data_IF_335987989588
#
_entry.id   IF_335987989588
#
_cell.length_a   1.000
_cell.length_b   1.000
_cell.length_c   1.000
_cell.angle_alpha   90.00
_cell.angle_beta   90.00
_cell.angle_gamma   90.00
#
_symmetry.space_group_name_H-M   'P 1'
#
loop_
_entity.id
_entity.type
_entity.pdbx_description
1 polymer ?
#
# COMPACT_ATOMS: atom_id res chain seq x y z
N UNK A 1 -20.58 -44.87 35.83
CA UNK A 1 -21.11 -43.88 36.34
C UNK A 1 -19.36 -43.21 35.79
N UNK A 2 -18.56 -43.24 36.59
CA UNK A 2 -17.32 -42.29 36.03
C UNK A 2 -17.03 -41.86 34.63
N UNK A 3 -17.38 -42.44 33.97
CA UNK A 3 -16.89 -42.79 32.46
C UNK A 3 -18.28 -41.67 31.93
N UNK A 4 -18.89 -41.30 32.46
CA UNK A 4 -20.68 -40.68 31.75
C UNK A 4 -20.09 -39.40 32.17
N UNK A 5 -19.47 -39.32 33.50
CA UNK A 5 -19.03 -37.49 34.15
C UNK A 5 -18.20 -37.27 33.07
N UNK A 6 -16.94 -37.63 33.10
CA UNK A 6 -15.85 -37.15 32.71
C UNK A 6 -16.29 -36.39 30.85
N UNK A 7 -16.89 -37.28 29.83
CA UNK A 7 -17.66 -36.72 28.54
C UNK A 7 -18.51 -35.62 29.16
N UNK A 8 -19.12 -35.83 29.63
CA UNK A 8 -20.66 -34.70 30.04
C UNK A 8 -19.25 -33.45 31.13
N UNK A 9 -18.15 -33.55 31.12
CA UNK A 9 -17.48 -32.31 32.24
C UNK A 9 -17.22 -31.81 30.32
N UNK A 10 -16.19 -32.79 29.27
CA UNK A 10 -15.43 -32.06 28.16
C UNK A 10 -16.39 -31.77 27.73
N UNK A 11 -17.94 -32.15 27.41
CA UNK A 11 -18.70 -31.48 26.45
C UNK A 11 -19.27 -30.25 26.81
N UNK A 12 -19.07 -30.02 28.76
CA UNK A 12 -19.30 -28.40 29.12
C UNK A 12 -18.26 -27.52 28.73
N UNK A 13 -17.28 -27.87 28.38
CA UNK A 13 -15.91 -27.21 28.05
C UNK A 13 -16.21 -26.65 27.06
N UNK A 14 -16.52 -27.63 25.95
CA UNK A 14 -16.63 -27.06 24.81
C UNK A 14 -17.51 -26.53 24.60
N UNK A 15 -19.01 -26.50 25.32
CA UNK A 15 -20.10 -25.48 24.39
C UNK A 15 -19.72 -24.10 25.64
N UNK A 16 -18.88 -24.24 26.68
CA UNK A 16 -18.65 -23.11 27.25
C UNK A 16 -17.45 -22.13 25.91
N UNK A 17 -16.78 -23.00 25.55
CA UNK A 17 -15.40 -22.18 24.90
C UNK A 17 -15.88 -21.99 23.31
N UNK A 18 -17.39 -22.62 22.72
CA UNK A 18 -17.95 -22.02 21.77
C UNK A 18 -18.58 -20.75 21.91
N UNK A 19 -19.47 -20.45 23.13
CA UNK A 19 -20.16 -19.51 23.49
C UNK A 19 -19.63 -18.75 24.06
N UNK A 20 -18.71 -18.84 24.57
CA UNK A 20 -17.81 -18.07 24.88
C UNK A 20 -16.87 -17.08 23.91
N UNK A 21 -16.49 -18.16 22.68
CA UNK A 21 -15.41 -17.76 21.85
C UNK A 21 -16.67 -17.06 20.85
N UNK A 22 -17.73 -17.52 20.77
CA UNK A 22 -18.71 -16.18 19.97
C UNK A 22 -19.41 -15.25 20.74
N UNK A 23 -19.32 -14.86 21.78
CA UNK A 23 -19.32 -13.48 22.62
C UNK A 23 -18.27 -12.85 22.35
N UNK A 24 -17.43 -12.90 22.58
CA UNK A 24 -15.87 -12.39 22.52
C UNK A 24 -16.17 -11.84 21.03
N UNK A 25 -16.02 -12.67 20.27
CA UNK A 25 -16.36 -12.30 18.48
C UNK A 25 -17.50 -11.18 18.36
N UNK A 26 -18.71 -11.53 18.76
CA UNK A 26 -20.06 -10.66 18.65
C UNK A 26 -19.62 -9.22 19.45
N UNK A 27 -19.33 -9.33 20.77
CA UNK A 27 -18.77 -8.36 21.27
C UNK A 27 -17.74 -7.32 20.82
N UNK A 28 -16.39 -7.52 20.16
CA UNK A 28 -15.57 -7.46 19.60
C UNK A 28 -15.93 -6.08 18.07
N UNK A 29 -17.04 -7.25 17.15
CA UNK A 29 -17.59 -7.14 16.13
C UNK A 29 -18.86 -5.81 16.53
N UNK A 30 -19.44 -5.94 16.93
CA UNK A 30 -20.48 -5.26 17.87
C UNK A 30 -19.76 -3.55 18.23
N UNK A 31 -19.00 -3.77 19.06
CA UNK A 31 -18.43 -2.74 19.67
C UNK A 31 -17.28 -2.14 18.69
N UNK A 32 -17.30 -2.62 17.61
CA UNK A 32 -16.18 -2.12 15.66
C UNK A 32 -17.14 -1.59 15.28
N UNK A 33 -18.95 -1.89 15.18
CA UNK A 33 -19.80 -1.24 14.42
C UNK A 33 -20.13 0.42 15.03
N UNK A 34 -20.32 0.13 15.90
CA UNK A 34 -20.64 1.32 16.89
C UNK A 34 -19.88 2.27 17.26
N UNK A 35 -18.18 1.85 17.46
CA UNK A 35 -16.93 2.30 17.29
C UNK A 35 -16.83 3.69 15.79
N UNK A 36 -17.39 2.96 14.64
CA UNK A 36 -17.48 3.19 13.54
C UNK A 36 -18.33 3.95 13.04
N UNK A 37 -20.03 3.92 13.41
CA UNK A 37 -20.84 4.75 13.61
C UNK A 37 -21.17 5.70 14.35
N UNK A 38 -20.46 6.12 15.87
CA UNK A 38 -20.03 7.18 16.34
C UNK A 38 -19.19 7.95 15.61
N UNK A 39 -17.75 7.25 15.20
CA UNK A 39 -16.94 7.94 14.38
C UNK A 39 -17.48 8.74 12.79
N UNK A 40 -18.69 8.11 12.45
CA UNK A 40 -19.20 8.42 11.51
C UNK A 40 -19.99 9.73 12.07
N UNK A 41 -20.89 9.48 12.38
CA UNK A 41 -21.90 10.75 13.28
C UNK A 41 -21.10 12.07 13.78
N UNK A 42 -19.64 12.16 14.45
CA UNK A 42 -18.82 12.98 14.33
C UNK A 42 -18.35 13.85 13.01
N UNK A 43 -18.61 13.41 12.27
CA UNK A 43 -18.06 14.27 10.98
C UNK A 43 -19.04 14.50 10.21
N UNK A 44 -20.06 14.74 10.64
CA UNK A 44 -21.07 15.83 9.92
C UNK A 44 -21.15 17.51 9.34
N UNK A 45 -19.65 17.86 8.85
CA UNK A 45 -19.99 18.63 7.58
C UNK A 45 -19.28 17.93 6.62
N UNK A 46 -19.77 18.53 5.23
CA UNK A 46 -18.86 18.02 4.02
C UNK A 46 -17.76 18.62 3.80
N UNK A 47 -16.77 18.15 4.76
CA UNK A 47 -15.52 18.50 4.65
C UNK A 47 -15.03 17.04 3.69
N UNK A 48 -14.46 17.83 2.75
CA UNK A 48 -13.78 16.73 1.66
C UNK A 48 -13.20 15.39 1.92
N UNK A 49 -13.51 14.09 1.79
CA UNK A 49 -13.32 13.02 2.60
C UNK A 49 -11.35 13.03 2.30
N UNK A 50 -10.68 12.32 2.93
CA UNK A 50 -8.98 12.25 2.83
C UNK A 50 -8.99 10.94 2.91
N UNK A 51 -7.85 10.56 1.91
CA UNK A 51 -7.56 9.05 1.57
C UNK A 51 -6.11 9.50 1.86
N UNK A 52 -5.61 8.03 2.43
CA UNK A 52 -4.32 7.89 2.21
C UNK A 52 -3.83 6.44 1.58
N UNK A 53 -3.28 6.23 0.25
CA UNK A 53 -2.86 5.09 -0.61
C UNK A 53 -1.65 4.90 -0.74
N UNK A 54 -1.34 3.26 -0.52
CA UNK A 54 0.00 2.88 -0.59
C UNK A 54 -0.38 1.74 -1.22
N UNK A 55 0.70 1.10 -2.01
CA UNK A 55 0.89 -0.33 -2.68
C UNK A 55 2.21 -1.12 -2.16
N UNK A 56 1.76 -2.67 -2.15
CA UNK A 56 2.41 -3.16 -1.88
C UNK A 56 2.60 -4.53 -3.13
N UNK A 57 3.92 -5.14 -3.16
CA UNK A 57 3.68 -6.16 -3.90
C UNK A 57 3.69 -7.33 -3.46
N UNK A 58 2.82 -8.36 -3.76
CA UNK A 58 2.68 -9.77 -2.89
C UNK A 58 3.63 -10.56 -3.52
N UNK A 59 4.09 -9.87 -4.85
CA UNK A 59 5.72 -11.09 -4.77
C UNK A 59 7.06 -10.46 -4.18
N UNK A 60 6.87 -9.32 -3.78
CA UNK A 60 7.99 -9.08 -3.27
C UNK A 60 9.16 -10.26 -2.28
N UNK A 61 10.15 -9.73 -2.66
CA UNK A 61 11.02 -10.71 -1.76
C UNK A 61 11.27 -9.95 -0.34
N UNK A 62 10.93 -8.78 0.28
CA UNK A 62 10.86 -7.95 1.43
C UNK A 62 9.55 -8.48 2.17
N UNK A 63 9.26 -9.30 2.85
CA UNK A 63 8.31 -9.70 3.69
C UNK A 63 7.33 -8.70 4.55
N UNK A 64 8.08 -7.76 4.83
CA UNK A 64 7.18 -6.81 5.84
C UNK A 64 6.66 -5.70 4.96
N UNK A 65 6.73 -5.90 3.73
CA UNK A 65 5.64 -4.88 2.84
C UNK A 65 4.29 -4.82 2.95
N UNK A 66 3.84 -6.18 2.73
CA UNK A 66 2.73 -7.26 3.04
C UNK A 66 2.17 -7.23 4.55
N UNK A 67 3.31 -7.62 5.52
CA UNK A 67 3.18 -7.43 7.12
C UNK A 67 2.64 -6.49 7.55
N UNK A 68 3.26 -4.85 7.01
CA UNK A 68 2.94 -3.00 7.47
C UNK A 68 1.39 -3.05 7.08
N UNK A 69 1.06 -3.52 6.23
CA UNK A 69 -0.56 -3.15 5.55
C UNK A 69 -1.24 -2.80 6.69
N UNK A 70 -1.48 -3.54 7.33
CA UNK A 70 -2.72 -3.23 8.18
C UNK A 70 -2.58 -2.22 9.28
N UNK A 71 -1.39 -1.93 10.08
CA UNK A 71 -0.38 -1.23 11.08
C UNK A 71 -0.45 0.20 10.32
N UNK A 72 0.45 0.19 8.99
CA UNK A 72 0.24 1.38 8.28
C UNK A 72 -1.03 2.31 7.72
N UNK A 73 -1.88 1.14 7.52
CA UNK A 73 -3.21 1.59 7.11
C UNK A 73 -3.71 2.34 8.52
N UNK A 74 -3.61 1.92 9.77
CA UNK A 74 -3.72 2.18 10.63
C UNK A 74 -3.16 3.45 11.50
N UNK A 75 -1.69 3.70 11.06
CA UNK A 75 -1.20 4.88 11.51
C UNK A 75 -2.02 5.93 10.62
N UNK A 76 -2.26 5.89 9.28
CA UNK A 76 -3.14 7.21 8.65
C UNK A 76 -4.05 7.06 9.08
N UNK A 77 -5.34 6.26 9.32
CA UNK A 77 -6.39 6.18 9.64
C UNK A 77 -6.85 7.41 11.43
N UNK A 78 -5.39 7.01 12.24
CA UNK A 78 -5.50 7.87 13.54
C UNK A 78 -5.32 9.28 13.09
N UNK A 79 -4.41 9.91 12.31
CA UNK A 79 -4.50 10.94 12.02
C UNK A 79 -5.62 11.55 10.56
N UNK A 80 -6.53 10.70 10.59
CA UNK A 80 -8.08 11.19 9.83
C UNK A 80 -8.45 10.96 8.16
N UNK A 81 -6.90 10.08 8.07
CA UNK A 81 -7.23 9.59 6.31
C UNK A 81 -7.58 8.26 6.50
N UNK A 82 -8.72 7.71 5.38
CA UNK A 82 -8.80 6.35 5.05
C UNK A 82 -8.25 6.01 4.27
N UNK A 83 -7.71 4.64 4.80
CA UNK A 83 -6.65 4.07 3.94
C UNK A 83 -7.27 3.19 2.52
N UNK A 84 -6.11 3.17 1.80
CA UNK A 84 -6.95 2.37 0.41
C UNK A 84 -5.55 1.88 0.21
N UNK A 85 -5.64 0.62 0.50
CA UNK A 85 -4.12 -0.49 0.10
C UNK A 85 -4.09 -1.41 -0.92
N UNK A 86 -3.28 -1.24 -1.76
CA UNK A 86 -3.31 -1.71 -2.89
C UNK A 86 -2.28 -2.77 -2.91
N UNK A 87 -2.81 -4.15 -3.26
CA UNK A 87 -2.11 -5.69 -3.11
C UNK A 87 -1.45 -5.58 -4.78
N UNK A 88 -0.47 -5.67 -5.06
CA UNK A 88 -0.24 -5.60 -6.91
C UNK A 88 0.35 -7.30 -6.92
N UNK A 89 -0.07 -7.57 -7.97
CA UNK A 89 0.93 -9.02 -8.54
C UNK A 89 -0.09 -9.75 -9.30
N UNK A 90 0.33 -10.94 -9.71
CA UNK A 90 -0.40 -12.01 -10.27
C UNK A 90 -1.09 -12.93 -9.43
N UNK A 91 -2.46 -12.41 -9.01
CA UNK A 91 -3.21 -13.34 -7.94
C UNK A 91 -3.91 -14.56 -8.58
N UNK A 92 -3.60 -14.76 -9.87
CA UNK A 92 -3.55 -16.44 -10.77
C UNK A 92 -3.08 -17.35 -10.17
N UNK A 93 -1.71 -17.30 -9.93
CA UNK A 93 -0.38 -18.56 -9.96
C UNK A 93 -1.23 -18.94 -8.20
N UNK A 94 -0.63 -20.15 -8.62
CA UNK A 94 -0.96 -20.81 -7.49
C UNK A 94 -0.27 -20.91 -5.90
N UNK A 95 -0.52 -21.39 -4.91
CA UNK A 95 -0.24 -20.58 -3.73
C UNK A 95 0.51 -18.86 -3.74
N UNK A 96 -0.09 -17.76 -3.86
CA UNK A 96 0.28 -16.97 -4.00
C UNK A 96 -0.39 -16.02 -2.80
N UNK A 97 -1.77 -16.21 -2.36
CA UNK A 97 -2.61 -16.14 -1.52
C UNK A 97 -2.62 -16.86 -0.04
N UNK A 98 -1.06 -16.17 -0.04
CA UNK A 98 -0.83 -16.74 1.45
C UNK A 98 -1.45 -16.82 2.64
N UNK A 99 -1.26 -17.52 3.90
CA UNK A 99 -1.86 -17.27 4.80
C UNK A 99 -1.89 -16.20 5.62
N UNK A 100 -0.34 -15.61 5.42
CA UNK A 100 0.17 -14.06 5.66
C UNK A 100 -0.54 -12.53 4.89
N UNK A 101 -0.88 -13.22 3.43
CA UNK A 101 -1.11 -11.86 2.86
C UNK A 101 -3.16 -11.95 3.06
N UNK A 102 -3.51 -13.48 2.86
CA UNK A 102 -4.91 -13.09 4.03
C UNK A 102 -5.28 -13.23 5.33
N UNK A 103 -4.12 -13.07 5.85
CA UNK A 103 -4.13 -12.72 7.49
C UNK A 103 -4.03 -10.82 7.26
N UNK A 104 -3.17 -10.37 6.53
CA UNK A 104 -3.03 -8.86 6.40
C UNK A 104 -4.37 -8.54 6.11
N UNK A 105 -4.95 -8.79 4.58
CA UNK A 105 -6.62 -8.53 4.69
C UNK A 105 -7.32 -8.76 5.50
N UNK A 106 -7.33 -10.03 6.31
CA UNK A 106 -8.47 -9.98 7.04
C UNK A 106 -8.04 -9.01 8.24
N UNK A 107 -7.01 -8.69 8.63
CA UNK A 107 -6.83 -7.12 9.84
C UNK A 107 -7.09 -6.16 8.69
N UNK A 108 -6.86 -5.29 7.55
CA UNK A 108 -7.28 -4.65 6.87
C UNK A 108 -8.61 -4.24 6.65
N UNK A 109 -9.44 -5.53 6.47
CA UNK A 109 -10.49 -5.42 6.49
C UNK A 109 -11.52 -4.82 7.74
N UNK A 110 -11.02 -5.46 8.87
CA UNK A 110 -11.06 -5.01 10.52
C UNK A 110 -11.19 -3.39 10.83
N UNK A 111 -9.97 -3.29 10.11
CA UNK A 111 -9.60 -1.67 10.19
C UNK A 111 -10.58 -0.73 9.51
N UNK A 112 -11.77 -1.38 8.45
CA UNK A 112 -12.30 -0.56 7.46
C UNK A 112 -11.41 -0.06 6.59
N UNK A 113 -10.34 -0.41 6.08
CA UNK A 113 -9.98 -0.34 4.81
C UNK A 113 -9.94 -0.18 3.56
N UNK A 114 -10.50 0.17 2.77
CA UNK A 114 -10.17 0.01 0.91
C UNK A 114 -9.62 -1.11 0.54
N UNK A 115 -9.70 -2.28 0.23
CA UNK A 115 -8.22 -2.88 0.09
C UNK A 115 -8.60 -3.99 -1.62
N UNK A 116 -7.80 -3.06 -2.43
CA UNK A 116 -7.67 -3.69 -4.06
C UNK A 116 -6.79 -4.51 -4.01
N UNK A 117 -7.11 -5.14 -5.22
CA UNK A 117 -6.57 -6.40 -5.53
C UNK A 117 -5.82 -5.82 -7.04
N UNK A 118 -4.84 -5.12 -7.28
CA UNK A 118 -4.21 -4.99 -8.80
C UNK A 118 -3.47 -6.11 -9.66
N UNK A 119 -4.18 -6.81 -10.46
CA UNK A 119 -3.75 -7.95 -11.18
C UNK A 119 -2.74 -7.62 -12.20
N UNK A 120 -1.81 -8.00 -12.33
CA UNK A 120 -0.66 -8.10 -13.44
C UNK A 120 0.28 -8.98 -13.36
N UNK A 121 1.23 -9.29 -14.02
CA UNK A 121 2.30 -10.55 -14.28
C UNK A 121 2.98 -10.14 -12.78
N UNK A 122 3.98 -11.44 -12.97
CA UNK A 122 5.10 -11.68 -11.48
C UNK A 122 5.76 -10.58 -11.40
N UNK A 123 6.65 -9.93 -12.68
CA UNK A 123 8.14 -9.40 -12.91
C UNK A 123 7.65 -8.07 -13.47
N UNK A 124 6.25 -7.62 -13.42
CA UNK A 124 5.91 -6.17 -13.11
C UNK A 124 5.59 -5.88 -11.78
N UNK A 125 5.28 -6.89 -10.69
CA UNK A 125 4.53 -6.56 -9.63
C UNK A 125 5.17 -5.76 -8.93
N UNK A 126 6.42 -5.63 -8.29
CA UNK A 126 6.96 -4.65 -7.87
C UNK A 126 7.18 -3.49 -8.12
N UNK A 127 7.88 -3.21 -9.54
CA UNK A 127 7.40 -1.44 -10.49
C UNK A 127 6.25 -1.36 -10.32
N UNK A 128 5.35 -2.03 -10.04
CA UNK A 128 3.83 -1.75 -10.50
C UNK A 128 3.05 -0.98 -9.14
N UNK A 129 3.81 -1.98 -7.94
CA UNK A 129 3.49 -1.17 -6.85
C UNK A 129 4.26 0.28 -6.27
N UNK A 130 5.07 0.25 -6.85
CA UNK A 130 5.46 2.03 -6.96
C UNK A 130 4.47 3.12 -7.96
N UNK A 131 4.28 2.71 -9.38
CA UNK A 131 3.76 3.26 -10.47
C UNK A 131 2.06 3.41 -9.84
N UNK A 132 1.35 2.44 -9.62
CA UNK A 132 0.20 2.23 -9.16
C UNK A 132 -0.88 3.72 -8.23
N UNK A 133 0.81 4.29 -7.75
CA UNK A 133 -0.20 5.54 -7.17
C UNK A 133 -0.08 6.92 -7.88
N UNK A 134 0.45 6.64 -8.94
CA UNK A 134 0.59 7.38 -9.77
C UNK A 134 -1.08 7.93 -10.80
N UNK A 135 -1.57 7.02 -10.99
CA UNK A 135 -2.58 6.69 -11.36
C UNK A 135 -4.04 7.03 -10.45
N UNK A 136 -3.87 7.18 -9.27
CA UNK A 136 -4.34 7.15 -8.33
C UNK A 136 -6.18 7.76 -8.80
N UNK A 137 -5.98 8.93 -9.37
CA UNK A 137 -7.07 9.28 -10.32
C UNK A 137 -8.26 8.90 -10.86
N UNK A 138 -7.63 7.75 -11.30
CA UNK A 138 -8.58 6.51 -11.98
C UNK A 138 -9.49 5.44 -10.88
N UNK A 139 -9.08 6.00 -9.70
CA UNK A 139 -9.46 4.79 -8.82
C UNK A 139 -11.14 4.96 -8.86
N UNK A 140 -12.13 3.75 -8.43
CA UNK A 140 -13.91 3.54 -8.90
C UNK A 140 -14.26 4.87 -7.87
N UNK A 141 -15.33 5.32 -8.30
CA UNK A 141 -16.09 6.16 -7.82
C UNK A 141 -16.80 6.04 -6.80
N UNK A 142 -17.07 4.63 -6.27
CA UNK A 142 -17.63 3.96 -5.29
C UNK A 142 -16.73 3.76 -3.99
N UNK A 143 -15.28 4.27 -4.28
CA UNK A 143 -14.62 4.36 -3.12
C UNK A 143 -14.57 5.95 -2.77
N UNK A 144 -13.70 6.56 -3.96
CA UNK A 144 -13.07 7.79 -3.70
C UNK A 144 -13.78 8.71 -5.09
N UNK A 145 -14.21 10.07 -4.52
CA UNK A 145 -15.45 10.81 -5.49
C UNK A 145 -14.20 11.97 -5.82
N UNK A 146 -14.59 12.49 -6.89
CA UNK A 146 -13.50 13.66 -7.64
C UNK A 146 -13.13 15.06 -6.57
N UNK A 147 -14.22 15.21 -5.57
CA UNK A 147 -13.70 16.13 -4.45
C UNK A 147 -12.99 15.95 -3.98
N UNK A 148 -12.51 14.64 -3.22
CA UNK A 148 -12.10 13.83 -2.02
C UNK A 148 -10.64 13.93 -2.99
N UNK A 149 -9.73 14.12 -1.66
CA UNK A 149 -8.43 14.83 -1.80
C UNK A 149 -7.85 13.05 -1.28
N UNK A 150 -6.48 12.53 -1.78
CA UNK A 150 -5.53 11.10 -2.04
C UNK A 150 -4.61 11.82 -1.57
N UNK A 151 -3.65 11.40 -0.67
CA UNK A 151 -2.41 11.41 -0.17
C UNK A 151 -1.57 10.27 -1.11
N UNK A 152 -0.50 10.22 -1.57
CA UNK A 152 0.08 8.78 -1.51
C UNK A 152 1.31 8.89 -0.65
N UNK A 153 1.24 7.73 -0.76
CA UNK A 153 2.50 6.84 0.47
C UNK A 153 3.18 5.69 0.29
N UNK A 154 4.55 5.46 0.79
CA UNK A 154 4.50 4.53 0.86
C UNK A 154 4.25 3.27 2.37
N UNK A 155 4.42 1.87 2.17
CA UNK A 155 4.06 1.06 2.35
C UNK A 155 4.67 0.94 4.08
N UNK A 156 5.84 1.38 4.00
CA UNK A 156 6.67 1.15 5.29
C UNK A 156 6.93 2.76 5.80
N UNK A 157 5.97 3.63 5.66
CA UNK A 157 6.33 4.88 6.21
C UNK A 157 4.95 5.69 7.14
N UNK A 158 5.11 6.02 7.96
CA UNK A 158 4.49 6.27 9.29
C UNK A 158 3.96 7.89 9.56
N UNK A 159 3.05 8.14 9.57
CA UNK A 159 2.41 9.77 9.91
C UNK A 159 2.79 9.53 11.38
N UNK A 160 3.96 10.41 11.95
CA UNK A 160 4.17 10.54 13.62
C UNK A 160 3.53 12.37 14.07
N UNK A 161 3.41 12.94 13.26
CA UNK A 161 2.73 14.24 14.03
C UNK A 161 2.07 14.26 12.82
N UNK A 162 0.16 14.04 13.34
CA UNK A 162 -0.64 14.91 12.50
C UNK A 162 -0.84 16.19 11.83
N UNK A 163 -0.07 17.22 12.28
CA UNK A 163 0.19 18.32 11.70
C UNK A 163 0.64 18.84 10.89
N UNK A 164 1.73 18.11 10.14
CA UNK A 164 2.49 18.42 8.95
C UNK A 164 1.27 17.65 8.09
N UNK A 165 0.63 16.96 8.38
CA UNK A 165 -0.51 16.16 6.82
C UNK A 165 -1.41 16.94 6.99
N UNK A 166 -2.11 18.13 7.49
CA UNK A 166 -3.14 19.08 7.36
C UNK A 166 -3.02 19.66 6.05
N UNK A 167 -3.95 19.78 5.05
CA UNK A 167 -4.05 20.78 4.12
C UNK A 167 -3.68 22.34 4.43
N UNK A 168 -2.95 22.80 3.76
CA UNK A 168 -2.79 23.97 4.10
C UNK A 168 -4.00 24.92 3.58
N UNK A 169 -4.67 25.69 4.17
CA UNK A 169 -5.68 27.41 3.42
C UNK A 169 -4.95 27.71 2.71
N UNK A 170 -6.17 27.78 1.68
CA UNK A 170 -5.72 28.58 0.26
C UNK A 170 -4.90 28.21 -0.66
N UNK A 171 -4.42 26.60 -0.84
CA UNK A 171 -3.92 25.58 -1.59
C UNK A 171 -4.48 24.80 -2.25
N UNK A 172 -4.23 24.39 -3.20
CA UNK A 172 -4.88 23.13 -3.87
C UNK A 172 -4.50 21.70 -3.63
N UNK A 173 -3.46 21.51 -2.82
CA UNK A 173 -3.01 20.49 -2.58
C UNK A 173 -1.59 21.11 -1.54
N UNK A 174 -0.76 19.83 -1.15
CA UNK A 174 0.59 19.78 -0.68
C UNK A 174 1.73 18.51 -1.25
N UNK A 175 2.82 18.59 -0.99
CA UNK A 175 4.07 17.57 -1.52
C UNK A 175 4.85 18.28 -0.47
N UNK A 176 4.82 16.86 0.75
CA UNK A 176 5.91 16.74 2.03
C UNK A 176 7.12 16.36 1.64
N UNK A 177 8.19 16.61 2.55
CA UNK A 177 9.28 16.38 1.80
C UNK A 177 9.75 16.98 0.58
N UNK A 178 9.20 17.87 0.14
CA UNK A 178 9.26 18.72 -1.39
C UNK A 178 10.68 18.58 -1.82
N UNK A 179 11.49 18.45 -1.08
CA UNK A 179 13.19 19.04 -1.35
C UNK A 179 14.50 18.06 -1.28
N UNK A 180 13.73 16.61 -1.22
CA UNK A 180 14.87 15.69 -0.57
C UNK A 180 15.46 14.96 -1.57
N UNK A 181 14.85 15.29 -3.00
CA UNK A 181 15.37 14.19 -4.42
C UNK A 181 15.98 14.82 -5.29
N UNK A 182 16.39 15.99 -5.48
CA UNK A 182 17.33 16.70 -6.01
C UNK A 182 16.67 16.79 -7.64
N UNK A 183 17.27 17.02 -8.78
CA UNK A 183 16.94 17.43 -9.90
C UNK A 183 17.42 16.60 -11.14
N UNK A 184 16.24 15.70 -11.93
CA UNK A 184 16.93 15.23 -12.72
C UNK A 184 16.84 15.27 -14.21
N UNK A 185 17.42 14.83 -15.59
CA UNK A 185 17.03 15.84 -16.75
C UNK A 185 15.99 14.50 -17.65
N UNK A 186 15.25 14.80 -18.80
CA UNK A 186 13.94 14.15 -19.27
C UNK A 186 14.00 14.83 -20.67
N UNK A 187 13.59 14.24 -21.30
CA UNK A 187 13.19 15.17 -22.43
C UNK A 187 13.60 16.53 -23.18
N UNK A 188 15.44 16.67 -22.95
CA UNK A 188 15.85 17.70 -22.91
C UNK A 188 15.45 19.42 -21.93
N UNK A 189 14.66 18.76 -20.90
CA UNK A 189 14.44 19.65 -19.68
C UNK A 189 15.29 19.10 -18.09
N UNK A 190 15.61 19.72 -17.46
CA UNK A 190 15.34 19.59 -16.10
C UNK A 190 14.44 19.83 -15.25
N UNK A 191 13.95 18.48 -14.10
CA UNK A 191 12.65 18.46 -13.16
C UNK A 191 13.31 18.69 -11.98
N UNK A 192 12.26 19.37 -11.24
CA UNK A 192 12.35 18.81 -9.60
C UNK A 192 11.96 17.45 -9.29
N UNK A 193 12.69 16.68 -8.81
CA UNK A 193 11.99 15.27 -8.03
C UNK A 193 11.23 15.62 -6.81
N UNK A 194 10.22 15.38 -7.47
CA UNK A 194 8.93 14.94 -5.96
C UNK A 194 8.66 13.84 -5.47
N UNK A 195 8.96 13.54 -4.03
CA UNK A 195 8.91 12.17 -3.52
C UNK A 195 7.65 11.53 -3.56
N UNK A 196 7.03 10.22 -4.28
CA UNK A 196 5.86 10.00 -4.59
C UNK A 196 5.48 9.27 -2.97
N UNK A 197 6.05 9.33 -1.56
CA UNK A 197 5.91 9.06 -0.34
C UNK A 197 4.78 10.21 0.23
N UNK A 198 4.52 11.15 -0.23
CA UNK A 198 3.81 11.88 0.32
C UNK A 198 3.14 13.32 -0.37
N UNK A 199 2.54 13.39 -1.25
CA UNK A 199 1.53 14.37 -2.79
C UNK A 199 0.03 14.18 -2.50
N UNK A 200 -0.24 14.94 -1.91
CA UNK A 200 -1.29 15.43 -1.51
C UNK A 200 -2.63 16.19 -2.42
N UNK A 201 -3.40 15.31 -3.46
CA UNK A 201 -3.94 16.17 -4.21
C UNK A 201 -5.36 15.98 -3.98
N UNK A 202 -6.52 16.45 -4.93
CA UNK A 202 -7.68 15.63 -5.14
C UNK A 202 -8.07 15.26 -6.40
N UNK A 203 -8.89 14.16 -5.89
CA UNK A 203 -8.80 12.68 -7.21
C UNK A 203 -8.84 13.44 -8.49
N UNK A 204 -9.75 14.69 -8.76
CA UNK A 204 -9.79 14.88 -10.28
C UNK A 204 -8.49 15.26 -10.49
N UNK A 205 -7.63 16.10 -9.72
CA UNK A 205 -6.10 16.28 -10.20
C UNK A 205 -5.37 15.53 -10.71
N UNK A 206 -5.40 13.85 -9.98
CA UNK A 206 -4.31 13.14 -9.90
C UNK A 206 -4.78 12.54 -11.48
N UNK A 207 -6.37 12.66 -11.88
CA UNK A 207 -6.36 12.60 -13.00
C UNK A 207 -6.35 13.06 -14.32
N UNK A 208 -6.50 14.30 -13.72
CA UNK A 208 -6.30 15.90 -15.09
C UNK A 208 -4.32 15.96 -15.08
N UNK A 209 -3.65 15.68 -14.06
CA UNK A 209 -2.68 15.41 -14.40
C UNK A 209 -1.65 13.73 -15.75
N UNK A 210 -2.63 13.22 -15.40
CA UNK A 210 -2.35 12.08 -16.34
C UNK A 210 -3.00 12.27 -17.62
N UNK A 211 -4.21 12.65 -17.48
CA UNK A 211 -5.29 12.93 -18.98
C UNK A 211 -4.94 13.91 -20.05
N UNK A 212 -4.02 15.20 -19.14
CA UNK A 212 -3.28 15.88 -19.85
C UNK A 212 -1.84 16.38 -20.31
N UNK A 213 -1.58 15.09 -20.00
CA UNK A 213 -0.21 14.95 -20.13
C UNK A 213 0.33 15.14 -21.68
N UNK A 214 1.54 15.36 -22.25
CA UNK A 214 2.42 15.18 -23.11
C UNK A 214 2.50 13.89 -23.73
N UNK A 215 2.14 13.08 -22.18
CA UNK A 215 2.55 11.50 -22.64
C UNK A 215 1.43 11.05 -23.28
N UNK A 216 0.20 11.50 -22.76
CA UNK A 216 -0.75 11.28 -23.25
C UNK A 216 -1.38 11.22 -24.86
N UNK A 217 -0.61 12.82 -25.19
CA UNK A 217 -0.81 13.41 -26.36
C UNK A 217 -0.44 12.61 -27.00
N UNK A 218 1.16 12.20 -27.10
CA UNK A 218 1.97 11.65 -27.68
C UNK A 218 1.46 10.16 -28.12
N UNK A 219 1.36 8.98 -26.77
CA UNK A 219 0.71 8.01 -27.28
C UNK A 219 -0.82 7.91 -28.13
N UNK A 220 -1.42 9.31 -28.11
CA UNK A 220 -2.60 9.13 -29.30
C UNK A 220 -1.77 9.50 -30.67
N UNK A 221 -0.69 9.71 -30.94
CA UNK A 221 -0.35 10.09 -32.01
C UNK A 221 0.24 8.90 -32.73
N UNK A 222 -1.02 8.91 -34.02
CA UNK A 222 -1.03 7.21 -34.46
C UNK A 222 -1.06 6.14 -33.54
N UNK A 223 -2.52 6.50 -32.83
CA UNK A 223 -2.81 4.78 -31.37
C UNK A 223 -3.58 4.60 -32.60
N UNK A 224 -3.55 2.72 -32.57
CA UNK A 224 -4.59 2.37 -32.61
C UNK A 224 -5.70 2.16 -31.94
N UNK A 225 -7.01 1.25 -32.73
CA UNK A 225 -8.41 1.42 -31.82
C UNK A 225 -7.85 1.31 -30.04
N UNK A 226 -7.16 0.50 -30.36
CA UNK A 226 -6.96 -0.26 -28.53
C UNK A 226 -6.61 0.55 -27.48
N UNK A 227 -5.46 1.37 -27.87
CA UNK A 227 -4.54 2.41 -27.11
C UNK A 227 -5.59 3.94 -27.03
N UNK A 228 -6.45 4.12 -28.26
CA UNK A 228 -7.06 5.36 -28.21
C UNK A 228 -8.34 4.89 -27.23
N UNK A 229 -8.82 3.61 -27.29
CA UNK A 229 -10.51 3.13 -26.27
C UNK A 229 -9.50 3.50 -24.64
N UNK A 230 -8.28 3.03 -24.20
CA UNK A 230 -7.38 2.27 -23.24
C UNK A 230 -7.24 4.17 -22.66
N UNK A 231 -7.35 5.28 -23.86
CA UNK A 231 -6.80 6.47 -23.14
C UNK A 231 -8.24 7.35 -23.08
N UNK A 232 -9.53 6.72 -23.65
CA UNK A 232 -10.50 7.59 -23.75
C UNK A 232 -11.03 8.24 -22.01
N UNK A 233 -11.61 9.53 -22.58
CA UNK A 233 -11.83 9.54 -20.98
C UNK A 233 -12.75 9.13 -20.44
N UNK A 234 -13.86 8.67 -21.16
CA UNK A 234 -14.69 7.40 -20.21
C UNK A 234 -14.40 5.64 -20.59
N UNK A 235 -13.50 5.44 -20.76
CA UNK A 235 -12.47 4.27 -20.35
C UNK A 235 -11.41 4.18 -20.15
N UNK A 236 -10.76 5.15 -20.07
CA UNK A 236 -9.15 5.09 -19.00
C UNK A 236 -10.09 5.18 -17.68
N UNK A 237 -9.29 3.33 -17.56
CA UNK A 237 -9.35 3.13 -16.27
C UNK A 237 -7.88 2.44 -15.28
N UNK A 238 -8.26 2.03 -14.08
CA UNK A 238 -6.90 1.96 -13.37
C UNK A 238 -6.83 0.63 -13.17
N UNK A 239 -6.02 0.15 -14.46
CA UNK A 239 -5.72 -1.21 -15.32
C UNK A 239 -4.12 -0.91 -15.37
N UNK A 240 -3.35 -2.41 -15.23
CA UNK A 240 -2.74 -2.56 -16.07
C UNK A 240 -1.56 -2.71 -16.99
N UNK A 241 -2.59 -2.54 -18.35
CA UNK A 241 -2.59 -2.04 -19.26
C UNK A 241 -2.42 -0.29 -19.91
N UNK A 242 -3.22 0.75 -18.71
CA UNK A 242 -2.75 2.03 -19.19
C UNK A 242 -1.64 1.97 -18.45
N UNK A 243 -0.93 2.02 -16.90
CA UNK A 243 -0.14 2.18 -16.50
C UNK A 243 1.12 1.01 -17.05
N UNK A 244 1.15 0.46 -18.08
CA UNK A 244 1.71 -0.11 -18.75
C UNK A 244 2.34 0.70 -19.94
N UNK A 245 1.54 1.14 -20.69
CA UNK A 245 1.01 2.06 -22.47
C UNK A 245 2.15 3.62 -21.32
N UNK A 246 1.93 4.08 -20.57
CA UNK A 246 2.80 5.15 -19.78
C UNK A 246 4.27 4.68 -19.79
N UNK A 247 4.22 3.75 -18.74
CA UNK A 247 5.58 3.01 -18.33
C UNK A 247 6.53 2.86 -19.93
N UNK A 248 5.92 2.55 -20.70
CA UNK A 248 6.50 1.67 -21.79
C UNK A 248 7.03 3.25 -22.66
N UNK A 249 6.49 3.81 -22.87
CA UNK A 249 5.82 5.39 -23.57
C UNK A 249 7.34 5.70 -23.02
N UNK A 250 7.12 6.85 -21.64
CA UNK A 250 8.09 7.16 -20.80
C UNK A 250 10.14 6.74 -20.62
N UNK A 251 9.37 5.51 -20.26
CA UNK A 251 10.71 4.71 -19.84
C UNK A 251 11.23 3.25 -20.99
N UNK A 252 11.02 3.98 -22.19
CA UNK A 252 11.99 2.98 -23.03
C UNK A 252 12.91 2.37 -22.90
N UNK A 253 13.03 1.39 -23.13
CA UNK A 253 14.41 0.29 -23.05
C UNK A 253 14.61 0.12 -21.12
N UNK A 254 14.04 0.49 -20.83
CA UNK A 254 13.84 0.39 -18.67
C UNK A 254 12.59 -0.54 -17.99
N UNK A 255 11.68 0.53 -18.65
CA UNK A 255 10.41 0.04 -18.25
C UNK A 255 9.96 -1.89 -18.47
N UNK A 256 10.58 -2.37 -19.27
CA UNK A 256 10.81 -3.89 -18.93
C UNK A 256 11.45 -4.82 -18.42
N UNK A 257 12.52 -4.13 -18.17
CA UNK A 257 13.34 -4.62 -17.29
C UNK A 257 13.42 -4.90 -16.18
N UNK A 258 14.02 -6.19 -15.50
CA UNK A 258 14.40 -6.01 -13.87
C UNK A 258 14.35 -4.82 -13.49
N UNK A 259 13.76 -4.59 -11.75
CA UNK A 259 13.79 -3.45 -11.16
C UNK A 259 14.47 -3.99 -9.70
N UNK A 260 15.81 -3.54 -9.77
CA UNK A 260 16.72 -3.93 -8.05
C UNK A 260 16.88 -2.27 -8.12
N UNK A 261 17.03 -2.23 -6.31
CA UNK A 261 16.93 -1.38 -5.62
C UNK A 261 18.02 -0.49 -6.06
N UNK A 262 18.05 0.89 -6.08
CA UNK A 262 19.07 1.59 -6.32
C UNK A 262 19.01 1.73 -8.31
N UNK A 263 18.19 1.20 -9.03
CA UNK A 263 18.28 1.12 -10.54
C UNK A 263 17.78 2.38 -11.23
N UNK A 264 17.92 2.96 -12.56
CA UNK A 264 17.21 3.61 -12.69
C UNK A 264 15.59 3.34 -13.20
N UNK A 265 15.53 2.24 -12.64
CA UNK A 265 14.16 1.52 -13.00
C UNK A 265 13.40 1.84 -11.29
N UNK A 266 14.18 1.78 -10.43
CA UNK A 266 13.80 2.24 -9.23
C UNK A 266 12.84 3.28 -8.68
N UNK A 267 13.36 4.31 -9.56
CA UNK A 267 12.50 5.98 -9.18
C UNK A 267 11.68 6.03 -10.48
N UNK A 268 10.90 5.25 -11.00
CA UNK A 268 9.86 5.94 -12.15
C UNK A 268 8.83 6.81 -11.81
N UNK A 269 8.13 5.83 -10.27
CA UNK A 269 7.20 6.63 -10.17
C UNK A 269 7.20 8.02 -9.38
N UNK A 270 8.50 8.40 -9.22
CA UNK A 270 9.34 9.17 -8.80
C UNK A 270 9.09 10.54 -9.92
N UNK A 271 10.16 10.39 -10.72
CA UNK A 271 10.06 10.51 -12.08
C UNK A 271 8.77 11.37 -13.11
N UNK A 272 7.98 9.86 -13.28
CA UNK A 272 6.84 10.27 -14.40
C UNK A 272 5.89 10.99 -13.14
N UNK A 273 5.55 11.11 -11.94
CA UNK A 273 4.65 11.92 -11.36
C UNK A 273 5.50 13.22 -11.24
N UNK A 274 6.79 13.66 -11.00
CA UNK A 274 7.24 14.50 -11.27
C UNK A 274 7.32 15.64 -12.48
N UNK A 275 7.13 14.73 -13.82
CA UNK A 275 7.05 15.20 -15.36
C UNK A 275 5.41 15.79 -15.56
N UNK A 276 4.71 14.67 -14.68
CA UNK A 276 3.20 14.55 -15.19
C UNK A 276 2.81 15.64 -14.52
N UNK A 277 3.07 16.12 -12.86
CA UNK A 277 2.56 17.05 -11.86
C UNK A 277 3.56 18.65 -12.30
N UNK A 278 4.51 18.44 -12.82
CA UNK A 278 5.38 20.01 -12.98
C UNK A 278 4.48 20.74 -14.50
N UNK A 279 4.08 19.90 -15.52
CA UNK A 279 3.97 20.04 -16.53
C UNK A 279 2.07 20.71 -16.64
N UNK A 280 1.35 19.97 -15.71
CA UNK A 280 0.11 20.42 -14.92
C UNK A 280 0.24 21.36 -14.40
N UNK A 281 1.12 21.85 -14.12
CA UNK A 281 1.46 22.99 -12.76
C UNK A 281 1.93 24.19 -13.35
N UNK A 282 2.57 24.25 -14.98
CA UNK A 282 2.49 25.24 -15.64
C UNK A 282 1.77 25.64 -16.34
N UNK A 283 0.87 24.32 -16.92
CA UNK A 283 -0.53 24.95 -17.38
C UNK A 283 -1.75 25.80 -16.61
N UNK A 284 -1.44 25.43 -15.48
CA UNK A 284 -2.75 25.64 -14.66
C UNK A 284 -1.78 26.79 -13.90
N UNK A 285 -1.61 28.01 -13.86
CA UNK A 285 -0.57 28.92 -12.73
C UNK A 285 -1.60 29.39 -11.44
N UNK A 286 -3.01 29.43 -11.75
CA UNK A 286 -3.65 29.45 -10.63
C UNK A 286 -3.54 28.09 -9.57
N UNK A 287 -3.12 26.89 -10.35
CA UNK A 287 -2.92 25.78 -9.28
C UNK A 287 -1.84 25.92 -8.13
N UNK A 288 -2.38 26.17 -7.48
CA UNK A 288 -0.59 26.22 -6.10
C UNK A 288 -0.71 25.29 -5.27
N UNK A 289 0.11 25.08 -4.79
CA UNK A 289 0.68 23.57 -4.06
C UNK A 289 1.56 23.69 -3.10
N UNK A 290 1.09 23.89 -1.62
CA UNK A 290 2.37 23.86 -0.47
C UNK A 290 3.02 22.14 -0.55
N UNK A 291 4.85 23.29 -0.80
CA UNK A 291 5.60 22.66 -0.94
C UNK A 291 6.39 22.85 0.52
N UNK A 292 6.10 21.22 1.30
CA UNK A 292 7.34 21.60 2.67
C UNK A 292 8.46 20.44 2.81
N UNK A 293 9.46 21.19 3.85
CA UNK A 293 10.28 20.17 4.57
C UNK A 293 9.94 18.68 5.21
N UNK A 294 10.15 17.92 5.20
CA UNK A 294 9.86 17.00 6.52
C UNK A 294 10.80 16.96 7.63
N UNK A 295 11.44 17.92 7.99
CA UNK A 295 11.87 17.91 9.22
C UNK A 295 12.53 16.57 9.68
N UNK A 296 12.85 16.18 11.04
CA UNK A 296 13.47 15.04 11.76
C UNK A 296 12.68 13.66 10.95
N UNK A 297 13.14 12.83 10.74
CA UNK A 297 12.58 11.24 10.75
C UNK A 297 13.18 10.13 10.89
N UNK A 298 12.41 9.58 11.85
CA UNK A 298 12.67 8.22 12.14
C UNK A 298 12.76 7.19 11.34
N UNK A 299 14.32 6.70 10.98
CA UNK A 299 14.57 6.47 9.75
C UNK A 299 15.00 5.17 10.06
N UNK A 300 14.72 3.83 8.98
CA UNK A 300 15.44 3.12 9.06
C UNK A 300 16.88 2.67 9.26
N UNK A 301 17.48 3.65 8.52
CA UNK A 301 19.22 3.92 8.84
C UNK A 301 19.58 3.42 10.38
N UNK A 302 18.65 4.11 11.16
CA UNK A 302 19.27 3.94 12.68
C UNK A 302 18.95 2.91 13.32
N UNK A 303 19.95 2.70 14.17
CA UNK A 303 20.07 1.20 14.88
C UNK A 303 18.50 1.26 15.91
N UNK A 304 18.13 0.21 16.20
CA UNK A 304 16.94 -0.20 17.17
C UNK A 304 17.05 0.29 18.02
N UNK A 305 17.90 0.32 19.08
CA UNK A 305 18.23 0.47 19.94
C UNK A 305 18.20 1.79 20.08
N UNK A 306 18.56 2.64 19.10
CA UNK A 306 18.09 4.14 19.49
C UNK A 306 16.47 4.47 19.53
N UNK A 307 15.83 3.70 19.10
CA UNK A 307 14.12 4.10 18.93
C UNK A 307 14.05 3.99 20.52
N UNK A 308 13.94 5.22 21.13
CA UNK A 308 13.29 5.71 22.23
C UNK A 308 12.06 6.33 22.38
N UNK A 309 10.98 6.17 22.98
CA UNK A 309 9.86 6.55 23.46
C UNK A 309 10.02 7.65 23.79
N UNK A 310 10.55 8.37 24.43
CA UNK A 310 10.89 9.34 24.93
C UNK A 310 11.09 10.51 23.86
N UNK A 311 11.89 10.30 22.64
CA UNK A 311 12.08 11.09 21.70
C UNK A 311 11.10 10.77 20.58
N UNK A 312 9.84 10.23 20.54
CA UNK A 312 9.31 9.67 19.19
C UNK A 312 8.75 11.62 19.05
N UNK A 313 8.56 12.04 20.09
CA UNK A 313 7.68 13.47 19.54
C UNK A 313 8.46 14.45 18.78
N UNK A 314 9.86 14.48 18.63
CA UNK A 314 10.57 15.31 17.54
C UNK A 314 10.70 14.89 16.32
N UNK A 315 9.75 14.04 15.78
CA UNK A 315 9.94 13.30 14.24
C UNK A 315 8.70 13.28 13.85
N UNK A 316 8.81 13.70 12.32
CA UNK A 316 7.43 14.34 11.77
C UNK A 316 7.03 12.52 11.33
N UNK A 317 7.54 12.34 10.70
CA UNK A 317 7.40 10.58 9.80
C UNK A 317 8.42 9.23 10.56
N UNK A 318 8.04 7.98 10.39
CA UNK A 318 9.19 6.97 10.41
C UNK A 318 8.85 6.56 9.31
N UNK A 319 10.13 5.68 8.79
CA UNK A 319 10.19 5.05 7.77
C UNK A 319 10.88 3.66 8.72
N UNK A 320 10.12 2.58 8.50
CA UNK A 320 10.18 1.43 9.25
C UNK A 320 11.43 0.64 8.08
N UNK A 321 12.07 -0.15 9.17
CA UNK A 321 12.89 -1.32 8.73
C UNK A 321 12.61 -2.42 8.00
N UNK A 322 12.90 -3.40 7.19
CA UNK A 322 12.33 -4.33 6.32
C UNK A 322 12.16 -5.42 7.61
N UNK A 323 12.77 -6.84 7.10
CA UNK A 323 12.11 -8.17 7.26
C UNK A 323 13.01 -7.88 9.02
N UNK A 324 13.82 -7.28 9.09
CA UNK A 324 14.48 -7.54 11.01
C UNK A 324 13.35 -7.03 11.91
N UNK A 325 12.48 -6.15 11.30
CA UNK A 325 11.20 -6.19 12.36
C UNK A 325 10.33 -7.40 13.18
N UNK A 326 10.47 -8.48 11.91
CA UNK A 326 9.71 -9.75 12.25
C UNK A 326 10.83 -10.86 13.37
N UNK A 327 11.76 -9.97 13.56
CA UNK A 327 12.60 -10.36 14.85
C UNK A 327 12.09 -10.30 16.17
N UNK A 328 11.76 -11.22 16.94
CA UNK A 328 10.67 -11.11 18.40
C UNK A 328 12.09 -10.24 19.33
N UNK A 329 13.16 -9.81 18.99
CA UNK A 329 13.78 -8.58 20.14
C UNK A 329 13.73 -7.60 19.28
N UNK A 330 13.87 -7.09 17.99
CA UNK A 330 13.29 -6.16 17.69
C UNK A 330 11.66 -5.63 17.60
N UNK A 331 10.75 -6.72 17.54
CA UNK A 331 9.67 -6.75 18.22
C UNK A 331 9.23 -6.02 19.46
N UNK A 332 9.82 -6.25 20.35
CA UNK A 332 9.83 -5.64 21.52
C UNK A 332 10.02 -3.82 21.37
N UNK A 333 10.98 -3.49 20.99
CA UNK A 333 11.17 -2.20 20.66
C UNK A 333 10.86 -1.42 20.07
N UNK A 334 9.98 -2.20 18.50
CA UNK A 334 8.68 -1.69 17.70
C UNK A 334 7.50 -1.26 18.10
N UNK A 335 6.88 -2.28 19.11
CA UNK A 335 6.13 -2.34 20.49
C UNK A 335 6.14 -0.70 21.27
N UNK A 336 7.49 -0.37 21.18
CA UNK A 336 7.46 1.57 21.94
C UNK A 336 6.66 2.32 21.04
N UNK A 337 6.79 2.41 19.36
CA UNK A 337 6.44 2.86 18.79
C UNK A 337 4.79 2.69 18.53
N UNK A 338 4.28 1.51 18.57
CA UNK A 338 3.39 0.82 18.68
C UNK A 338 2.22 1.75 19.72
N UNK A 339 3.08 2.03 21.27
CA UNK A 339 2.35 2.27 21.87
C UNK A 339 2.05 3.62 22.34
N UNK A 340 3.48 4.36 21.57
CA UNK A 340 3.39 6.00 21.53
C UNK A 340 2.28 5.91 20.53
N UNK A 341 1.68 5.63 19.43
CA UNK A 341 0.76 5.70 18.11
C UNK A 341 -0.36 5.09 18.73
N UNK A 342 -0.73 4.49 19.59
CA UNK A 342 -2.01 3.46 19.55
C UNK A 342 -2.70 3.45 21.25
N UNK A 343 -3.55 3.21 21.30
CA UNK A 343 -4.08 3.07 22.51
C UNK A 343 -3.86 1.57 23.30
N UNK A 344 -4.26 0.98 24.20
CA UNK A 344 -3.51 -0.46 24.55
C UNK A 344 -4.83 -1.32 23.81
N UNK A 345 -5.47 -1.19 23.22
CA UNK A 345 -6.25 -1.97 22.61
C UNK A 345 -5.82 -2.37 21.44
N UNK A 346 -5.63 -1.38 20.78
CA UNK A 346 -4.73 -1.17 18.87
C UNK A 346 -3.26 -1.96 19.41
N UNK A 347 -2.82 -2.06 20.21
CA UNK A 347 -1.37 -2.23 20.35
C UNK A 347 -2.08 -3.85 20.55
N UNK A 348 -2.69 -4.02 21.42
CA UNK A 348 -2.97 -5.72 21.62
C UNK A 348 -3.50 -6.36 20.11
N UNK A 349 -4.10 -5.61 19.42
CA UNK A 349 -4.17 -6.18 17.73
C UNK A 349 -3.57 -6.78 17.46
N UNK A 350 -2.28 -5.41 17.07
CA UNK A 350 -1.41 -5.77 16.33
C UNK A 350 -0.07 -6.49 16.79
N UNK A 351 -0.01 -6.85 18.23
CA UNK A 351 0.81 -8.12 19.11
C UNK A 351 -0.22 -9.39 18.88
N UNK A 352 -1.32 -9.03 18.41
CA UNK A 352 -1.70 -10.32 17.94
C UNK A 352 -1.32 -10.71 16.93
N UNK A 353 -1.60 -9.87 15.61
CA UNK A 353 -1.36 -10.39 13.90
C UNK A 353 0.03 -10.49 14.09
N UNK A 354 1.24 -10.02 14.77
CA UNK A 354 2.34 -10.20 14.39
C UNK A 354 2.37 -11.68 15.04
N UNK A 355 1.98 -12.53 16.39
CA UNK A 355 2.33 -13.84 16.44
C UNK A 355 1.58 -14.67 15.49
N UNK A 356 0.43 -13.94 15.03
CA UNK A 356 -0.27 -15.09 14.05
C UNK A 356 1.00 -14.90 12.55
N UNK A 357 1.01 -14.31 12.33
CA UNK A 357 1.95 -13.78 11.15
C UNK A 357 3.52 -14.62 10.89
N UNK A 358 3.83 -15.16 12.39
CA UNK A 358 5.22 -15.31 12.29
C UNK A 358 4.79 -17.30 11.91
N UNK A 359 3.33 -17.50 12.66
CA UNK A 359 2.85 -18.86 13.03
C UNK A 359 3.09 -19.82 11.57
N UNK A 360 2.52 -18.95 10.45
CA UNK A 360 2.45 -19.34 9.50
C UNK A 360 3.55 -20.02 8.42
N UNK A 361 4.59 -19.30 8.82
CA UNK A 361 5.92 -19.98 8.16
C UNK A 361 6.29 -21.11 8.31
N UNK A 362 5.30 -21.18 9.75
CA UNK A 362 6.11 -22.92 10.22
C UNK A 362 4.68 -23.99 9.95
N UNK A 363 4.19 -23.66 9.33
CA UNK A 363 3.28 -25.06 9.02
C UNK A 363 4.06 -25.53 7.59
N UNK A 364 3.29 -27.19 7.20
CA UNK A 364 4.27 -27.42 6.11
C UNK A 364 2.97 -27.29 5.67
N UNK A 365 3.92 -27.02 3.66
CA UNK A 365 2.83 -26.60 3.05
C UNK A 365 1.96 -27.86 2.42
N UNK A 366 0.61 -28.22 2.46
CA UNK A 366 0.50 -29.64 2.01
C UNK A 366 1.17 -30.56 0.50
N UNK A 367 1.27 -31.04 -0.03
CA UNK A 367 2.04 -31.70 -0.35
C UNK A 367 1.56 -31.03 -1.85
N UNK A 368 2.33 -30.33 -2.79
CA UNK A 368 1.96 -30.20 -3.94
C UNK A 368 1.52 -31.60 -4.49
N UNK A 369 -0.26 -31.60 -5.34
CA UNK A 369 -0.44 -32.71 -5.70
C UNK A 369 0.08 -32.53 -7.03
N UNK A 370 0.88 -33.68 -7.15
CA UNK A 370 1.70 -34.42 -8.30
C UNK A 370 1.85 -33.71 -9.66
N UNK A 371 3.42 -33.18 -9.56
CA UNK A 371 3.75 -32.77 -11.22
C UNK A 371 3.90 -34.13 -11.72
N UNK A 372 2.94 -34.67 -12.73
CA UNK A 372 3.04 -35.96 -13.28
C UNK A 372 4.27 -36.24 -14.09
N UNK A 373 5.26 -36.85 -14.28
CA UNK A 373 6.22 -37.37 -14.78
C UNK A 373 6.21 -37.74 -16.19
N UNK A 374 7.01 -36.53 -16.75
CA UNK A 374 7.33 -36.57 -18.49
C UNK A 374 7.71 -37.64 -18.47
N UNK A 375 7.57 -38.90 -18.75
CA UNK A 375 8.29 -40.35 -19.25
C UNK A 375 9.55 -39.08 -20.59
N UNK A 376 10.44 -39.12 -20.66
CA UNK A 376 11.46 -39.11 -21.58
C UNK A 376 11.71 -40.31 -22.30
N UNK A 377 11.36 -40.43 -23.24
CA UNK A 377 12.04 -41.69 -24.29
C UNK A 377 13.18 -41.33 -25.07
N UNK A 378 13.74 -41.55 -25.25
CA UNK A 378 15.03 -41.43 -25.70
C UNK A 378 15.53 -42.76 -26.27
N UNK A 379 15.02 -42.48 -27.42
CA UNK A 379 15.92 -43.73 -28.09
C UNK A 379 17.12 -42.99 -29.35
N UNK A 380 18.38 -43.44 -29.10
CA UNK A 380 19.62 -43.42 -29.74
C UNK A 380 19.73 -43.97 -30.94
N UNK A 381 19.73 -44.53 -32.04
CA UNK A 381 20.25 -45.70 -32.48
C UNK A 381 22.06 -45.39 -32.16
N UNK A 382 22.49 -46.56 -32.59
CA UNK A 382 24.14 -46.97 -32.63
C UNK A 382 24.07 -47.17 -34.21
N UNK A 383 25.42 -46.35 -34.78
CA UNK A 383 25.80 -46.99 -36.24
C UNK A 383 26.78 -47.45 -35.74
N UNK A 384 27.41 -48.32 -35.98
CA UNK A 384 28.70 -48.82 -36.86
C UNK A 384 29.36 -48.37 -38.06
#
# INVERSE_FOLDING_TARGET
MKKIFIILCILLCIITFILYSRTILNWTFLHQIITNKIQKSKYSSPENRRFAIFACSIHSYVKAYAFYAPLTAASWQRIGYQPIVIFVGDFKKSNVLTGRLNLSRNYLKRLGAHVLDFQCPESYSIKLSQLVRVFSGFLPNDIVQDEDYILTTDSDLWPLDASRYKPTPGTNGFIFNAFCCGTFKRRGRNYKMYPMGHIFLQKKVWRAIVMESKQRTELLVNADNHTLDLLSENNASFSFDTITLYGRHEFKGVYDKNMDKGDEAWYMDQVLCSMLLIDYLERHPTFNISERNRGDRLDRADLFFQWNRDEFNQFNDAHLKHDEMLEANNWKIFNKLLKFLFNSTMVTLFNDYYQQYLVLDKMPRPPQQGTFPTRRTTLVPKRE
#
